data_IF_318785974386
#
_entry.id   IF_318785974386
#
_cell.length_a   1.000
_cell.length_b   1.000
_cell.length_c   1.000
_cell.angle_alpha   90.00
_cell.angle_beta   90.00
_cell.angle_gamma   90.00
#
_symmetry.space_group_name_H-M   'P 1'
#
loop_
_entity.id
_entity.type
_entity.pdbx_description
1 polymer ?
#
# COMPACT_ATOMS: atom_id res chain seq x y z
N UNK A 1 -21.38 19.61 -5.38
CA UNK A 1 -19.75 19.06 -4.74
C UNK A 1 -19.11 18.66 -5.71
N UNK A 2 -18.20 18.92 -5.39
CA UNK A 2 -16.96 18.58 -6.84
C UNK A 2 -16.68 17.58 -6.58
N UNK A 3 -16.22 16.68 -8.24
CA UNK A 3 -15.79 15.15 -8.01
C UNK A 3 -13.97 15.66 -7.42
N UNK A 4 -14.07 14.66 -6.72
CA UNK A 4 -12.56 14.58 -5.90
C UNK A 4 -12.00 13.21 -6.24
N UNK A 5 -10.90 13.35 -6.68
CA UNK A 5 -9.63 12.25 -6.72
C UNK A 5 -8.64 11.77 -5.49
N UNK A 6 -8.61 10.93 -5.15
CA UNK A 6 -7.17 11.05 -4.46
C UNK A 6 -6.46 9.59 -4.67
N UNK A 7 -5.15 10.48 -4.87
CA UNK A 7 -4.22 9.14 -5.31
C UNK A 7 -3.10 9.35 -3.83
N UNK A 8 -3.13 7.86 -3.16
CA UNK A 8 -2.14 7.19 -2.29
C UNK A 8 -1.01 6.67 -2.79
N UNK A 9 -0.03 6.89 -2.55
CA UNK A 9 1.07 6.49 -2.25
C UNK A 9 1.80 5.88 -0.85
N UNK A 10 2.88 5.44 -1.09
CA UNK A 10 3.26 4.45 0.03
C UNK A 10 3.17 4.91 1.30
N UNK A 11 3.60 6.72 1.76
CA UNK A 11 3.68 7.63 2.78
C UNK A 11 2.17 7.65 2.91
N UNK A 12 1.45 7.21 2.67
CA UNK A 12 -0.02 7.48 3.16
C UNK A 12 -0.69 7.00 4.37
N UNK A 13 0.19 5.30 4.18
CA UNK A 13 0.29 4.04 4.89
C UNK A 13 1.95 4.41 6.06
N UNK A 14 2.22 5.74 6.06
CA UNK A 14 3.37 5.25 7.15
C UNK A 14 3.09 5.29 8.75
N UNK A 15 2.07 6.14 8.58
CA UNK A 15 1.34 5.82 10.06
C UNK A 15 2.05 6.74 11.58
N UNK A 16 2.45 5.94 13.01
CA UNK A 16 2.91 6.49 14.34
C UNK A 16 4.06 5.40 14.13
N UNK A 17 5.35 6.57 14.53
CA UNK A 17 6.63 6.17 14.89
C UNK A 17 6.75 6.61 16.43
N UNK A 18 7.30 5.89 17.34
CA UNK A 18 8.18 6.19 18.26
C UNK A 18 10.25 5.79 18.34
N UNK A 19 10.50 7.28 18.44
CA UNK A 19 11.86 6.93 18.64
C UNK A 19 12.58 5.97 19.67
N UNK A 20 13.47 5.09 19.23
CA UNK A 20 13.92 3.90 20.09
C UNK A 20 15.07 4.70 20.83
N UNK A 21 14.89 5.52 21.98
CA UNK A 21 16.22 5.81 22.55
C UNK A 21 17.11 4.74 23.29
N UNK A 22 18.40 4.22 22.48
CA UNK A 22 19.11 3.90 22.68
C UNK A 22 20.14 4.30 24.01
N UNK A 23 19.50 3.78 25.42
CA UNK A 23 20.40 4.63 26.50
C UNK A 23 21.88 4.28 26.43
N UNK A 24 22.70 4.71 26.25
CA UNK A 24 24.31 4.63 25.95
C UNK A 24 24.74 4.36 27.23
N UNK A 25 25.48 3.20 26.92
CA UNK A 25 26.46 2.35 28.12
C UNK A 25 27.18 3.81 28.77
N UNK A 26 26.60 4.58 30.07
CA UNK A 26 27.36 5.51 30.93
C UNK A 26 26.41 6.93 30.64
N UNK A 27 25.08 6.62 30.05
CA UNK A 27 23.98 7.69 30.45
C UNK A 27 24.48 8.43 29.01
N UNK A 28 25.21 8.57 28.41
CA UNK A 28 25.68 9.81 27.77
C UNK A 28 24.03 9.45 25.92
N UNK A 29 23.89 10.33 25.50
CA UNK A 29 22.93 10.11 24.61
C UNK A 29 24.12 9.91 23.20
N UNK A 30 23.70 9.23 22.44
CA UNK A 30 24.10 8.85 21.00
C UNK A 30 24.45 10.36 20.52
N UNK A 31 26.07 10.57 19.85
CA UNK A 31 26.05 11.90 19.13
C UNK A 31 25.16 12.00 17.82
N UNK A 32 24.77 11.02 17.31
CA UNK A 32 24.19 11.30 15.93
C UNK A 32 22.97 10.77 15.91
N UNK A 33 21.99 11.92 15.56
CA UNK A 33 20.21 12.53 15.67
C UNK A 33 19.93 11.61 14.59
N UNK A 34 20.49 10.21 14.08
CA UNK A 34 19.06 9.35 13.04
C UNK A 34 18.71 8.49 13.46
N UNK A 35 17.79 8.78 14.55
CA UNK A 35 16.81 8.37 15.64
C UNK A 35 16.55 6.66 14.88
N UNK A 36 17.00 5.73 15.64
CA UNK A 36 16.18 4.75 14.80
C UNK A 36 14.88 4.54 15.35
N UNK A 37 13.69 4.63 14.64
CA UNK A 37 12.33 4.50 15.24
C UNK A 37 11.46 3.34 14.77
N UNK A 38 10.45 3.12 15.85
CA UNK A 38 10.02 1.44 16.15
C UNK A 38 8.52 1.79 15.46
N UNK A 39 8.28 0.82 14.56
CA UNK A 39 6.53 1.00 14.36
C UNK A 39 5.51 0.89 15.04
N UNK A 40 4.64 1.82 15.64
CA UNK A 40 3.18 1.84 16.40
C UNK A 40 1.96 1.43 15.32
N UNK A 41 2.06 1.79 14.28
CA UNK A 41 0.82 2.07 13.66
C UNK A 41 0.94 1.97 12.52
N UNK A 42 0.71 1.15 11.27
CA UNK A 42 0.50 1.51 10.14
C UNK A 42 1.82 0.49 9.48
N UNK A 43 2.61 0.59 8.44
CA UNK A 43 3.46 -0.26 7.31
C UNK A 43 4.99 0.72 7.01
N UNK A 44 5.63 -0.36 7.21
CA UNK A 44 7.18 0.65 6.85
C UNK A 44 7.08 1.06 5.47
N UNK A 45 8.11 2.41 5.35
CA UNK A 45 8.29 2.67 4.05
C UNK A 45 9.64 2.70 3.56
N UNK A 46 10.11 2.81 2.74
CA UNK A 46 10.81 2.13 1.08
C UNK A 46 12.17 1.95 2.33
N UNK A 47 12.70 3.06 3.04
CA UNK A 47 13.69 3.04 4.01
C UNK A 47 13.90 2.33 5.48
N UNK A 48 12.44 1.48 5.88
CA UNK A 48 12.45 0.53 6.68
C UNK A 48 12.17 -0.60 6.40
N UNK A 49 11.88 -0.88 5.30
CA UNK A 49 11.61 -2.20 4.43
C UNK A 49 13.16 -3.15 5.27
N UNK A 50 13.94 -2.78 5.09
CA UNK A 50 15.06 -3.82 5.09
C UNK A 50 15.46 -4.18 6.61
N UNK A 51 15.16 -2.57 7.46
CA UNK A 51 15.36 -3.25 8.95
C UNK A 51 13.87 -3.96 9.52
N UNK A 52 12.76 -3.98 8.75
CA UNK A 52 11.92 -4.71 9.36
C UNK A 52 11.88 -5.99 8.78
N UNK A 53 12.04 -6.07 7.61
CA UNK A 53 12.50 -8.05 7.17
C UNK A 53 13.35 -8.26 8.00
N UNK A 54 14.11 -7.98 8.75
CA UNK A 54 15.60 -8.30 9.59
C UNK A 54 14.54 -8.50 11.32
N UNK A 55 13.61 -7.63 11.46
CA UNK A 55 12.95 -8.21 12.59
C UNK A 55 11.85 -8.88 12.82
N UNK A 56 11.41 -9.02 11.33
CA UNK A 56 10.37 -9.97 10.90
C UNK A 56 11.11 -11.64 11.29
N UNK A 57 12.40 -11.74 10.39
CA UNK A 57 12.97 -12.96 10.29
C UNK A 57 13.39 -13.09 11.49
N UNK A 58 14.33 -12.37 12.97
CA UNK A 58 13.71 -12.71 14.48
C UNK A 58 12.91 -13.27 15.01
N UNK A 59 11.46 -12.64 14.46
CA UNK A 59 10.22 -12.75 15.24
C UNK A 59 9.71 -14.35 14.51
N UNK A 60 9.73 -14.62 13.62
CA UNK A 60 9.76 -15.74 12.58
C UNK A 60 10.73 -16.73 12.94
N UNK A 61 11.75 -16.67 13.85
CA UNK A 61 12.80 -17.98 14.42
C UNK A 61 12.36 -18.05 15.83
N UNK A 62 11.63 -17.12 16.43
CA UNK A 62 11.08 -17.30 18.06
C UNK A 62 9.99 -17.41 18.10
N UNK A 63 8.94 -17.88 17.14
CA UNK A 63 7.88 -18.48 16.35
C UNK A 63 7.24 -19.66 16.73
N UNK A 64 8.50 -20.22 15.88
CA UNK A 64 9.16 -21.88 15.35
C UNK A 64 10.09 -22.67 15.33
N UNK A 65 10.38 -22.72 16.43
CA UNK A 65 11.84 -23.93 16.94
C UNK A 65 11.87 -24.51 15.77
N UNK A 66 11.39 -25.49 15.36
CA UNK A 66 11.59 -26.26 14.34
C UNK A 66 12.17 -25.51 12.64
N UNK A 67 12.11 -24.49 12.46
CA UNK A 67 12.29 -23.19 11.41
C UNK A 67 13.98 -24.20 10.77
N UNK A 68 14.83 -24.80 11.11
CA UNK A 68 15.88 -25.48 10.89
C UNK A 68 15.25 -26.42 10.56
N UNK A 69 14.23 -27.36 10.56
CA UNK A 69 14.18 -28.59 10.38
C UNK A 69 14.43 -28.89 8.91
N UNK A 70 14.73 -29.55 8.05
CA UNK A 70 14.81 -30.64 6.87
C UNK A 70 13.12 -29.93 6.17
N UNK A 71 12.81 -29.34 5.33
CA UNK A 71 11.54 -29.51 4.87
C UNK A 71 10.57 -28.48 5.35
N UNK A 72 10.69 -28.03 6.47
CA UNK A 72 10.46 -26.41 7.26
C UNK A 72 9.68 -25.87 6.30
N UNK A 73 8.89 -25.35 6.25
CA UNK A 73 8.00 -23.72 5.33
C UNK A 73 8.28 -22.65 5.66
N UNK A 74 8.32 -22.60 7.03
CA UNK A 74 8.74 -21.30 7.90
C UNK A 74 9.78 -21.40 7.32
N UNK A 75 10.91 -22.10 7.45
CA UNK A 75 12.45 -22.11 7.38
C UNK A 75 12.69 -21.79 6.00
N UNK A 76 11.89 -21.89 4.66
CA UNK A 76 11.94 -21.33 3.31
C UNK A 76 11.78 -20.37 3.45
N UNK A 77 10.27 -19.71 4.32
CA UNK A 77 10.38 -18.50 4.19
C UNK A 77 10.90 -17.60 4.39
N UNK A 78 12.01 -18.09 5.88
CA UNK A 78 13.13 -17.36 6.46
C UNK A 78 14.31 -17.05 5.33
N UNK A 79 14.50 -18.26 5.16
CA UNK A 79 15.81 -17.83 3.66
C UNK A 79 14.88 -17.12 2.53
N UNK A 80 14.12 -16.65 2.21
CA UNK A 80 13.25 -16.18 0.74
C UNK A 80 13.30 -14.65 1.79
N UNK A 81 13.16 -14.50 3.27
CA UNK A 81 13.29 -13.45 3.32
C UNK A 81 14.18 -12.52 3.50
N UNK A 82 15.57 -13.46 3.73
CA UNK A 82 17.17 -13.24 4.26
C UNK A 82 17.37 -12.60 2.80
N UNK A 83 17.08 -13.64 1.34
CA UNK A 83 17.62 -13.17 0.02
C UNK A 83 16.82 -11.70 -0.55
N UNK A 84 15.61 -11.38 0.26
CA UNK A 84 14.75 -10.25 -0.56
C UNK A 84 15.57 -9.33 0.43
N UNK A 85 16.00 -9.22 1.72
CA UNK A 85 16.39 -7.90 2.59
C UNK A 85 17.95 -7.90 1.87
N UNK A 86 18.53 -8.97 1.54
CA UNK A 86 20.52 -9.15 1.23
C UNK A 86 20.07 -8.26 -0.53
N UNK A 87 19.07 -8.55 -1.18
CA UNK A 87 19.60 -8.15 -2.66
C UNK A 87 18.83 -6.60 -2.99
N UNK A 88 17.36 -6.25 -2.24
CA UNK A 88 17.04 -5.03 -1.47
C UNK A 88 18.18 -3.96 -1.70
N UNK A 89 18.49 -4.43 -0.68
CA UNK A 89 20.10 -3.41 0.03
C UNK A 89 21.05 -2.99 -0.82
N UNK A 90 21.31 -3.87 -1.88
CA UNK A 90 22.01 -3.64 -2.75
C UNK A 90 21.39 -2.22 -4.37
N UNK A 91 20.04 -1.86 -3.62
CA UNK A 91 19.81 -1.25 -4.54
C UNK A 91 18.77 0.14 -4.01
N UNK A 92 18.53 1.08 -4.47
CA UNK A 92 17.90 2.07 -3.78
C UNK A 92 16.59 1.55 -3.29
N UNK A 93 15.48 0.98 -3.95
CA UNK A 93 14.40 0.39 -3.47
C UNK A 93 14.32 -0.86 -3.96
N UNK A 94 13.43 -1.45 -3.49
CA UNK A 94 12.74 -3.18 -3.58
C UNK A 94 11.99 -2.83 -5.52
N UNK A 95 11.85 -2.10 -5.64
CA UNK A 95 10.77 -1.80 -7.27
C UNK A 95 12.43 -1.54 -7.75
N UNK A 96 13.40 -0.51 -7.71
CA UNK A 96 14.66 -0.99 -8.50
C UNK A 96 15.17 -2.67 -8.74
N UNK A 97 15.15 -3.00 -8.10
CA UNK A 97 15.33 -5.06 -7.65
C UNK A 97 14.26 -5.47 -8.70
N UNK A 98 12.93 -5.20 -8.35
CA UNK A 98 11.58 -5.73 -9.45
C UNK A 98 12.07 -5.47 -11.00
N UNK A 99 12.25 -3.97 -11.30
CA UNK A 99 12.46 -3.77 -12.83
C UNK A 99 13.83 -4.04 -13.07
N UNK A 100 14.74 -4.72 -12.20
CA UNK A 100 16.18 -5.16 -13.17
C UNK A 100 15.64 -6.76 -13.06
N UNK A 101 15.10 -7.73 -12.46
CA UNK A 101 14.66 -8.77 -12.71
C UNK A 101 13.89 -9.03 -14.14
N UNK A 102 13.18 -7.48 -14.12
CA UNK A 102 11.95 -8.13 -15.32
C UNK A 102 12.63 -7.73 -16.26
N UNK A 103 13.55 -6.47 -16.51
CA UNK A 103 14.19 -6.18 -17.38
C UNK A 103 15.35 -7.34 -18.26
N UNK A 104 15.55 -8.44 -16.86
CA UNK A 104 16.70 -9.45 -17.32
C UNK A 104 15.70 -10.81 -18.00
N UNK A 105 14.41 -10.72 -17.90
CA UNK A 105 13.71 -12.03 -18.08
C UNK A 105 13.96 -13.64 -17.40
N UNK A 106 14.41 -12.60 -16.02
CA UNK A 106 14.54 -13.93 -15.05
C UNK A 106 13.22 -14.26 -14.36
N UNK A 107 11.95 -14.59 -14.77
CA UNK A 107 10.59 -15.20 -14.51
C UNK A 107 10.95 -15.88 -13.20
N UNK A 108 11.91 -16.14 -12.84
CA UNK A 108 12.10 -17.20 -11.63
C UNK A 108 11.97 -16.42 -10.36
N UNK A 109 12.99 -15.37 -10.24
CA UNK A 109 13.59 -14.58 -9.24
C UNK A 109 12.49 -13.80 -9.31
N UNK A 110 11.90 -13.03 -10.69
CA UNK A 110 11.18 -12.07 -10.22
C UNK A 110 9.33 -12.96 -9.74
N UNK A 111 9.34 -13.66 -9.96
CA UNK A 111 8.13 -14.09 -9.03
C UNK A 111 8.21 -14.67 -7.93
N UNK A 112 9.59 -14.95 -7.04
CA UNK A 112 10.19 -15.26 -6.05
C UNK A 112 10.10 -14.14 -5.13
N UNK A 113 10.65 -12.56 -5.83
CA UNK A 113 10.31 -11.30 -5.05
C UNK A 113 9.05 -11.54 -5.31
N UNK A 114 8.14 -11.06 -5.74
CA UNK A 114 6.49 -11.14 -5.57
C UNK A 114 6.00 -11.61 -4.71
N UNK A 115 6.39 -12.72 -4.57
CA UNK A 115 5.73 -13.87 -3.44
C UNK A 115 6.48 -13.47 -2.00
N UNK A 116 7.53 -13.53 -2.00
CA UNK A 116 8.08 -12.74 -0.93
C UNK A 116 7.92 -11.44 -0.50
N UNK A 117 7.69 -10.35 -1.26
CA UNK A 117 7.05 -9.54 -0.80
C UNK A 117 5.76 -9.13 -0.40
N UNK A 118 4.74 -10.01 -0.83
CA UNK A 118 3.64 -10.14 -0.45
C UNK A 118 3.59 -11.13 0.88
N UNK A 119 4.30 -12.10 1.06
CA UNK A 119 4.21 -12.37 2.15
C UNK A 119 4.69 -11.78 3.48
N UNK A 120 6.08 -10.37 3.23
CA UNK A 120 6.49 -9.85 3.94
C UNK A 120 5.02 -8.77 4.21
N UNK A 121 4.33 -8.27 3.23
CA UNK A 121 3.50 -7.15 3.74
C UNK A 121 2.48 -7.83 4.53
N UNK A 122 1.78 -9.01 4.28
CA UNK A 122 0.38 -9.55 5.03
C UNK A 122 1.02 -9.73 6.37
N UNK A 123 2.28 -10.42 6.29
CA UNK A 123 2.94 -10.52 8.25
C UNK A 123 3.20 -8.86 8.70
N UNK A 124 3.63 -7.74 8.09
CA UNK A 124 3.41 -6.82 8.63
C UNK A 124 2.31 -6.12 9.12
N UNK A 125 1.30 -6.12 8.07
CA UNK A 125 -0.19 -5.68 8.50
C UNK A 125 -0.63 -6.99 9.73
N UNK A 126 -0.43 -7.75 10.06
CA UNK A 126 -0.85 -8.44 10.95
C UNK A 126 0.11 -8.35 11.94
N UNK A 127 0.99 -7.55 12.41
CA UNK A 127 2.21 -7.20 13.27
C UNK A 127 1.66 -5.82 13.72
N UNK A 128 1.26 -4.99 13.15
CA UNK A 128 0.73 -3.45 13.68
C UNK A 128 -0.16 -3.08 12.99
N UNK A 129 -0.76 -2.62 14.04
CA UNK A 129 -2.21 -2.02 14.12
C UNK A 129 -2.23 -1.16 12.45
N UNK A 130 -3.31 -1.49 11.82
CA UNK A 130 -4.23 0.00 11.14
C UNK A 130 -3.17 1.49 11.25
N UNK A 131 -3.53 2.05 9.93
CA UNK A 131 -3.15 3.14 10.15
C UNK A 131 -4.30 4.21 10.65
N UNK A 132 -4.41 4.86 12.06
CA UNK A 132 -5.51 5.46 12.15
C UNK A 132 -6.45 6.32 11.65
N UNK A 133 -5.52 7.12 10.80
CA UNK A 133 -5.65 8.07 9.52
C UNK A 133 -6.46 7.62 8.56
N UNK A 134 -6.45 6.49 8.53
CA UNK A 134 -7.52 5.99 7.66
C UNK A 134 -8.88 5.53 7.85
N UNK A 135 -9.03 4.90 9.24
CA UNK A 135 -10.08 4.85 10.01
C UNK A 135 -11.01 6.37 10.05
N UNK A 136 -9.76 7.56 11.04
CA UNK A 136 -10.51 8.82 10.69
C UNK A 136 -10.97 9.07 9.09
N UNK A 137 -10.27 8.99 8.48
CA UNK A 137 -10.70 9.31 7.06
C UNK A 137 -11.83 8.54 6.55
N UNK A 138 -11.98 7.49 6.93
CA UNK A 138 -13.67 6.52 6.53
C UNK A 138 -14.53 7.03 7.10
N UNK A 139 -14.83 7.39 8.33
CA UNK A 139 -15.41 8.13 9.28
C UNK A 139 -16.14 9.34 8.93
N UNK A 140 -15.83 10.29 7.93
CA UNK A 140 -15.91 11.45 7.77
C UNK A 140 -16.60 11.17 6.32
N UNK A 141 -15.74 10.28 5.28
CA UNK A 141 -16.40 10.11 4.07
C UNK A 141 -17.96 9.22 3.61
N UNK A 142 -17.61 8.43 4.97
CA UNK A 142 -18.68 7.29 4.44
C UNK A 142 -20.56 8.02 4.52
N UNK A 143 -21.23 7.29 3.68
CA UNK A 143 -22.54 7.72 3.78
C UNK A 143 -23.11 7.17 4.69
N UNK A 144 -24.36 7.73 5.48
CA UNK A 144 -25.14 6.91 5.96
C UNK A 144 -26.71 6.80 5.54
N UNK A 145 -27.04 5.92 5.75
CA UNK A 145 -26.56 4.30 6.51
C UNK A 145 -25.81 3.20 5.89
N UNK A 146 -25.51 3.89 4.53
CA UNK A 146 -24.96 2.57 3.82
C UNK A 146 -23.68 2.21 3.93
N UNK A 147 -22.82 3.24 4.44
CA UNK A 147 -21.78 2.99 5.11
C UNK A 147 -20.77 3.07 3.45
N UNK A 148 -21.47 3.56 2.84
CA UNK A 148 -20.30 3.60 1.32
C UNK A 148 -20.00 4.63 0.71
N UNK A 149 -18.75 4.82 0.08
CA UNK A 149 -18.05 6.03 -0.57
C UNK A 149 -18.98 7.21 -1.31
N UNK A 150 -19.39 7.98 -1.31
CA UNK A 150 -19.91 9.00 -2.15
C UNK A 150 -19.82 8.93 -3.69
N UNK A 151 -19.98 9.28 -4.48
CA UNK A 151 -20.45 8.79 -5.57
C UNK A 151 -18.94 10.25 -6.40
N UNK A 152 -18.98 11.11 -5.78
CA UNK A 152 -18.39 12.44 -5.72
C UNK A 152 -16.97 12.14 -5.12
N UNK A 153 -16.24 11.33 -4.76
CA UNK A 153 -15.24 10.41 -4.11
C UNK A 153 -14.75 9.02 -4.75
N UNK A 154 -13.76 9.36 -6.01
CA UNK A 154 -13.13 8.30 -6.35
C UNK A 154 -11.42 8.32 -5.97
N UNK A 155 -10.91 6.76 -5.13
CA UNK A 155 -9.68 6.52 -4.32
C UNK A 155 -9.25 5.71 -5.60
N UNK A 156 -7.56 6.56 -5.67
CA UNK A 156 -6.34 5.66 -6.66
C UNK A 156 -5.41 5.21 -5.45
N UNK A 157 -4.97 4.16 -5.05
CA UNK A 157 -3.83 3.60 -4.49
C UNK A 157 -2.71 3.37 -5.35
N UNK A 158 -1.25 3.50 -5.11
CA UNK A 158 -0.16 2.62 -5.60
C UNK A 158 0.11 1.34 -4.29
N UNK A 159 -0.73 1.73 -3.03
CA UNK A 159 0.29 0.82 -2.02
C UNK A 159 -0.65 -0.33 -2.38
N UNK A 160 0.63 -1.37 -1.59
CA UNK A 160 -0.09 -2.80 -1.79
C UNK A 160 -0.70 -3.31 -0.36
N UNK A 161 -0.75 -2.46 0.22
CA UNK A 161 -1.76 -2.65 1.71
C UNK A 161 -2.90 -3.38 1.59
N UNK A 162 -3.50 -3.34 2.69
CA UNK A 162 -5.15 -3.37 3.16
C UNK A 162 -5.57 -2.56 3.89
N UNK A 163 -4.87 -1.17 3.88
CA UNK A 163 -5.16 -0.36 5.59
C UNK A 163 -7.10 0.38 5.52
N UNK A 164 -7.47 0.64 3.96
CA UNK A 164 -8.95 0.82 3.83
C UNK A 164 -9.52 -0.49 3.95
N UNK A 165 -9.29 -1.62 3.90
CA UNK A 165 -10.11 -2.69 4.42
C UNK A 165 -10.07 -3.21 5.42
N UNK A 166 -8.73 -3.40 6.30
CA UNK A 166 -8.86 -3.55 8.12
C UNK A 166 -9.76 -2.05 8.42
N UNK A 167 -9.35 -0.71 8.02
CA UNK A 167 -9.98 0.55 9.22
C UNK A 167 -11.61 0.13 9.08
N UNK A 168 -12.48 -0.27 7.28
CA UNK A 168 -13.44 -0.41 7.17
C UNK A 168 -13.98 -1.07 8.01
N UNK A 169 -13.20 -2.55 8.36
CA UNK A 169 -13.85 -3.34 9.44
C UNK A 169 -14.53 -2.66 10.51
N UNK A 170 -14.20 -1.88 11.39
CA UNK A 170 -14.51 -0.99 12.36
C UNK A 170 -15.88 -0.52 12.02
N UNK A 171 -16.50 -0.36 11.14
CA UNK A 171 -17.86 0.21 11.16
C UNK A 171 -18.62 -0.87 10.79
N UNK A 172 -18.10 -2.01 10.55
CA UNK A 172 -19.32 -2.83 10.33
C UNK A 172 -19.23 -4.37 11.25
N UNK A 173 -18.53 -4.34 12.67
CA UNK A 173 -18.20 -5.33 13.46
C UNK A 173 -19.39 -6.29 13.60
N UNK A 174 -18.62 -7.69 13.34
CA UNK A 174 -18.80 -9.02 13.26
C UNK A 174 -18.02 -9.85 14.28
N UNK A 175 -18.28 -10.72 15.03
CA UNK A 175 -17.63 -11.55 15.67
C UNK A 175 -17.18 -13.10 14.26
N UNK A 176 -15.83 -12.99 14.98
CA UNK A 176 -15.19 -13.73 13.70
C UNK A 176 -15.80 -13.62 12.17
N UNK A 177 -15.15 -12.66 11.71
CA UNK A 177 -15.33 -12.47 10.02
C UNK A 177 -15.13 -13.65 8.90
N UNK A 178 -16.24 -14.36 8.34
CA UNK A 178 -15.95 -15.33 7.02
C UNK A 178 -15.07 -14.86 6.20
N UNK A 179 -14.81 -15.93 4.91
CA UNK A 179 -13.95 -14.96 3.85
C UNK A 179 -15.23 -14.46 3.00
N UNK A 180 -16.57 -14.54 2.93
CA UNK A 180 -17.73 -14.45 2.47
C UNK A 180 -17.57 -12.78 3.29
N UNK A 181 -17.75 -12.59 4.33
CA UNK A 181 -17.49 -11.65 4.75
C UNK A 181 -16.43 -10.10 4.43
N UNK A 182 -15.09 -10.89 4.54
CA UNK A 182 -14.47 -9.95 3.73
C UNK A 182 -14.53 -9.46 2.34
N UNK A 183 -15.20 -10.60 1.23
CA UNK A 183 -15.62 -10.28 0.32
C UNK A 183 -16.61 -9.05 0.19
N UNK A 184 -17.74 -9.02 1.09
CA UNK A 184 -18.70 -8.09 1.32
C UNK A 184 -18.28 -6.61 1.66
N UNK A 185 -17.00 -6.68 2.38
CA UNK A 185 -16.37 -5.37 2.66
C UNK A 185 -15.70 -4.89 1.77
N UNK A 186 -15.26 -5.65 0.78
CA UNK A 186 -14.51 -5.13 -0.39
C UNK A 186 -15.42 -4.12 -1.95
N UNK A 187 -16.73 -5.48 -1.44
CA UNK A 187 -17.76 -4.87 -2.56
C UNK A 187 -18.51 -3.60 -1.88
N UNK A 188 -18.66 -3.52 -0.84
CA UNK A 188 -19.37 -2.47 -0.31
C UNK A 188 -18.37 -1.04 -0.10
N UNK A 189 -17.08 -1.60 0.09
CA UNK A 189 -16.07 0.04 -0.61
C UNK A 189 -15.86 -0.06 -1.85
N UNK A 190 -16.30 -0.83 -2.82
CA UNK A 190 -16.29 -0.65 -4.01
C UNK A 190 -14.52 -0.37 -4.50
N UNK A 191 -13.98 -1.43 -3.98
CA UNK A 191 -12.45 -2.10 -4.11
C UNK A 191 -12.32 -2.66 -5.47
N UNK A 192 -11.57 -2.12 -6.46
CA UNK A 192 -11.27 -3.01 -7.55
C UNK A 192 -9.46 -2.89 -8.02
N UNK A 193 -9.21 -4.41 -8.23
CA UNK A 193 -7.62 -4.52 -8.47
C UNK A 193 -7.45 -5.02 -10.06
N UNK A 194 -6.43 -5.67 -10.93
CA UNK A 194 -6.63 -5.48 -12.24
C UNK A 194 -7.56 -7.15 -12.56
N UNK A 195 -7.36 -8.23 -11.33
CA UNK A 195 -7.48 -9.18 -11.52
C UNK A 195 -9.99 -9.75 -11.33
N UNK A 196 -9.95 -8.19 -10.72
CA UNK A 196 -11.57 -8.15 -10.40
C UNK A 196 -12.38 -8.12 -11.97
N UNK A 197 -13.18 -8.66 -11.88
CA UNK A 197 -14.10 -8.99 -13.14
C UNK A 197 -15.43 -7.62 -13.06
N UNK A 198 -15.63 -6.95 -12.24
CA UNK A 198 -16.98 -6.13 -12.25
C UNK A 198 -16.41 -4.98 -11.35
N UNK A 199 -16.63 -3.54 -12.29
CA UNK A 199 -16.22 -2.29 -12.13
C UNK A 199 -17.30 -1.17 -11.81
N UNK A 200 -18.93 -1.17 -12.01
CA UNK A 200 -19.82 -0.82 -12.07
C UNK A 200 -19.81 0.04 -10.63
N UNK A 201 -19.06 -0.33 -9.61
CA UNK A 201 -19.18 -0.02 -8.07
C UNK A 201 -18.03 0.83 -7.56
N UNK A 202 -16.62 0.69 -8.56
CA UNK A 202 -15.53 0.88 -8.11
C UNK A 202 -15.65 2.28 -7.46
N UNK A 203 -15.03 2.63 -6.54
CA UNK A 203 -14.66 3.61 -5.49
C UNK A 203 -13.40 3.76 -5.26
N UNK A 204 -12.57 2.69 -4.82
CA UNK A 204 -11.27 2.38 -4.96
C UNK A 204 -10.60 1.43 -5.71
N UNK A 205 -9.65 2.23 -6.32
CA UNK A 205 -8.83 1.52 -7.47
C UNK A 205 -7.15 1.42 -7.18
N UNK A 206 -7.01 -0.43 -7.22
CA UNK A 206 -5.28 -0.52 -6.92
C UNK A 206 -4.65 -0.49 -7.47
N UNK A 207 -3.92 0.11 -8.23
CA UNK A 207 -3.18 0.43 -8.98
C UNK A 207 -2.10 -0.77 -9.38
N UNK A 208 -1.42 -0.67 -8.63
CA UNK A 208 -0.52 -1.91 -8.27
C UNK A 208 -0.86 -3.45 -7.93
N UNK A 209 -2.30 -3.63 -7.74
CA UNK A 209 -2.98 -4.61 -6.79
C UNK A 209 -2.67 -4.38 -5.35
N UNK A 210 -2.86 -6.01 -4.91
CA UNK A 210 -2.31 -6.20 -3.40
C UNK A 210 -1.51 -7.26 -3.54
N UNK A 211 -0.86 -6.88 -1.86
CA UNK A 211 -0.15 -8.32 -1.56
C UNK A 211 -0.56 -9.09 -0.66
N UNK A 212 -1.45 -9.66 -1.81
CA UNK A 212 -2.72 -10.75 -1.52
C UNK A 212 -2.16 -12.21 -2.17
N UNK A 213 -2.36 -13.31 -1.53
CA UNK A 213 -2.62 -14.28 -2.67
C UNK A 213 -4.22 -14.99 -2.70
N UNK A 214 -4.32 -16.19 -3.39
CA UNK A 214 -5.84 -16.42 -3.87
C UNK A 214 -6.70 -17.32 -2.63
N UNK A 215 -5.27 -18.00 -2.07
CA UNK A 215 -5.54 -19.09 -1.12
C UNK A 215 -5.73 -18.39 0.08
N UNK A 216 -5.49 -17.72 0.11
CA UNK A 216 -6.04 -16.52 1.24
C UNK A 216 -6.70 -16.00 1.01
N UNK A 217 -7.96 -16.21 0.94
CA UNK A 217 -9.22 -15.30 0.88
C UNK A 217 -9.09 -13.61 1.60
N UNK A 218 -7.39 -14.01 2.81
CA UNK A 218 -6.23 -13.31 2.73
C UNK A 218 -6.83 -12.07 4.20
N UNK A 219 -8.02 -11.53 3.76
CA UNK A 219 -9.01 -10.31 4.51
C UNK A 219 -8.86 -10.71 5.85
N UNK A 220 -9.43 -12.64 5.85
CA UNK A 220 -9.93 -13.09 6.81
C UNK A 220 -8.71 -13.37 8.39
N UNK A 221 -7.61 -12.86 8.37
CA UNK A 221 -6.52 -12.81 9.00
C UNK A 221 -6.23 -11.53 9.09
N UNK A 222 -6.01 -10.82 8.55
CA UNK A 222 -5.67 -9.24 8.50
C UNK A 222 -6.11 -8.07 9.49
N UNK A 223 -6.99 -9.21 9.88
CA UNK A 223 -8.16 -8.06 10.90
C UNK A 223 -7.80 -8.36 12.19
N UNK A 224 -7.89 -9.80 12.94
CA UNK A 224 -8.09 -10.38 14.30
C UNK A 224 -6.20 -10.68 14.98
N UNK A 225 -5.71 -10.21 14.29
CA UNK A 225 -4.21 -10.34 14.36
C UNK A 225 -3.20 -9.50 15.14
N UNK A 226 -3.24 -8.80 16.60
CA UNK A 226 -2.08 -8.28 16.99
C UNK A 226 -1.72 -9.63 18.33
N UNK A 227 -0.63 -9.71 18.58
CA UNK A 227 -0.02 -10.62 19.59
C UNK A 227 -0.21 -11.93 18.88
N UNK A 228 -0.98 -13.00 20.02
CA UNK A 228 -1.12 -14.67 19.79
C UNK A 228 -1.24 -15.27 18.90
N UNK A 229 -2.32 -14.98 17.88
CA UNK A 229 -3.06 -14.96 16.42
C UNK A 229 -2.07 -14.82 15.21
N UNK A 230 -0.86 -13.55 15.45
CA UNK A 230 0.02 -13.38 14.88
C UNK A 230 1.29 -15.11 14.63
N UNK A 231 1.38 -15.49 15.57
CA UNK A 231 2.10 -16.60 15.67
C UNK A 231 1.09 -17.92 15.09
N UNK A 232 0.02 -18.17 15.25
CA UNK A 232 -1.28 -18.56 14.45
C UNK A 232 -1.37 -18.74 13.10
N UNK A 233 -0.89 -17.34 12.48
CA UNK A 233 -0.88 -17.39 11.19
C UNK A 233 0.30 -17.22 10.31
N UNK A 234 1.42 -17.52 11.12
CA UNK A 234 2.66 -18.05 10.43
C UNK A 234 2.69 -19.51 9.43
N UNK A 235 2.81 -20.29 10.03
CA UNK A 235 2.30 -21.60 9.45
C UNK A 235 1.49 -21.41 7.90
N UNK A 236 0.34 -20.59 8.43
CA UNK A 236 -0.62 -21.03 6.79
C UNK A 236 0.24 -19.51 6.15
N UNK A 237 0.49 -19.00 6.55
CA UNK A 237 1.72 -18.14 5.53
C UNK A 237 2.70 -18.66 4.63
N UNK A 238 3.45 -19.23 5.88
CA UNK A 238 4.25 -20.36 5.14
C UNK A 238 4.42 -21.39 4.41
N UNK A 239 3.32 -21.72 4.62
CA UNK A 239 2.34 -23.16 3.31
C UNK A 239 2.07 -22.65 2.34
N UNK A 240 1.50 -21.73 2.40
CA UNK A 240 0.89 -20.62 0.99
C UNK A 240 2.26 -20.15 0.41
N UNK A 241 3.00 -19.64 0.90
CA UNK A 241 4.72 -19.20 0.24
C UNK A 241 5.53 -20.21 0.18
N UNK A 242 5.36 -21.46 0.20
CA UNK A 242 5.98 -22.78 0.05
C UNK A 242 5.67 -23.45 -1.48
N UNK A 243 4.00 -22.52 -2.07
CA UNK A 243 3.78 -22.91 -3.46
C UNK A 243 4.25 -22.54 -4.27
N UNK A 244 4.50 -22.80 -5.72
CA UNK A 244 5.22 -22.90 -6.45
C UNK A 244 4.82 -21.59 -7.56
N UNK A 245 2.90 -21.69 -7.67
CA UNK A 245 2.37 -20.62 -7.86
C UNK A 245 0.96 -20.15 -7.25
N UNK A 246 1.23 -19.32 -6.12
CA UNK A 246 0.11 -18.89 -5.10
C UNK A 246 -0.81 -18.06 -5.46
N UNK A 247 -0.30 -17.63 -6.89
CA UNK A 247 -1.60 -16.54 -7.59
C UNK A 247 -1.24 -15.94 -6.64
N UNK A 248 -0.24 -14.86 -7.20
CA UNK A 248 -0.49 -13.28 -6.42
C UNK A 248 -0.67 -11.71 -6.94
N UNK A 249 -1.58 -11.12 -6.41
CA UNK A 249 -1.73 -10.54 -6.31
C UNK A 249 -1.62 -8.59 -6.77
N UNK A 250 -0.30 -8.94 -6.35
CA UNK A 250 1.19 -8.04 -6.28
C UNK A 250 1.64 -7.70 -7.79
N UNK A 251 1.42 -6.45 -8.40
CA UNK A 251 1.80 -6.26 -9.46
C UNK A 251 2.47 -4.95 -9.57
N UNK A 252 3.39 -4.39 -10.32
CA UNK A 252 4.18 -3.18 -10.27
C UNK A 252 3.98 -2.87 -11.40
N UNK A 253 4.29 -1.69 -11.66
CA UNK A 253 3.54 -0.34 -12.06
C UNK A 253 3.47 -0.78 -13.92
N UNK A 254 4.93 -1.43 -14.13
CA UNK A 254 5.33 -2.08 -15.59
C UNK A 254 4.87 -3.15 -16.07
N UNK A 255 3.85 -3.99 -15.72
CA UNK A 255 3.35 -5.18 -15.83
C UNK A 255 2.18 -5.08 -16.31
N UNK A 256 1.72 -3.72 -16.39
CA UNK A 256 0.40 -3.15 -16.75
C UNK A 256 0.33 -2.38 -17.76
N UNK A 257 -0.90 -2.17 -18.62
CA UNK A 257 -0.48 -1.03 -19.57
C UNK A 257 -1.86 -0.16 -19.53
N UNK A 258 -1.54 1.22 -19.95
CA UNK A 258 -2.99 2.26 -19.57
C UNK A 258 -3.82 1.81 -20.43
N UNK A 259 -3.62 0.94 -21.19
CA UNK A 259 -4.53 0.42 -22.65
C UNK A 259 -5.25 -1.20 -21.38
N UNK A 260 -4.85 -1.77 -20.76
CA UNK A 260 -5.63 -2.69 -19.93
C UNK A 260 -6.87 -2.45 -20.01
N UNK A 261 -7.47 -3.68 -19.56
CA UNK A 261 -9.19 -3.69 -19.63
C UNK A 261 -9.41 -3.11 -17.82
N UNK A 262 -8.65 -3.41 -17.02
CA UNK A 262 -8.88 -2.54 -16.01
C UNK A 262 -8.95 -0.83 -16.06
N UNK A 263 -7.40 -0.72 -16.66
CA UNK A 263 -7.41 1.18 -16.66
C UNK A 263 -8.70 1.47 -17.84
N UNK A 264 -9.13 0.98 -18.58
CA UNK A 264 -10.62 1.38 -19.62
C UNK A 264 -11.72 1.50 -18.66
N UNK A 265 -11.79 0.84 -17.65
CA UNK A 265 -12.82 0.55 -16.75
C UNK A 265 -12.60 2.00 -15.60
N UNK A 266 -11.37 1.81 -15.41
CA UNK A 266 -11.34 2.69 -13.91
C UNK A 266 -11.48 4.27 -15.23
N UNK A 267 -10.77 4.78 -15.94
CA UNK A 267 -10.72 6.02 -16.68
C UNK A 267 -12.22 6.64 -16.50
N UNK A 268 -13.48 6.28 -16.82
CA UNK A 268 -14.84 6.84 -17.09
C UNK A 268 -14.90 7.73 -15.13
N UNK A 269 -14.25 7.01 -13.89
CA UNK A 269 -14.23 6.95 -12.48
C UNK A 269 -13.65 8.41 -12.31
N UNK A 270 -13.01 8.94 -12.97
CA UNK A 270 -11.78 9.63 -12.76
C UNK A 270 -11.71 11.41 -13.59
N UNK A 271 -12.72 10.56 -14.94
CA UNK A 271 -12.57 11.81 -16.16
C UNK A 271 -13.50 13.09 -16.07
N UNK A 272 -13.80 12.93 -14.52
CA UNK A 272 -15.08 14.25 -14.30
C UNK A 272 -14.45 14.83 -13.47
N UNK A 273 -13.02 14.58 -12.79
CA UNK A 273 -12.60 14.91 -11.67
C UNK A 273 -12.11 16.45 -11.47
N UNK A 274 -12.14 17.49 -10.69
CA UNK A 274 -11.48 19.06 -10.53
C UNK A 274 -10.66 19.05 -9.71
N UNK A 275 -10.96 18.15 -8.56
CA UNK A 275 -9.70 18.01 -7.50
C UNK A 275 -9.01 17.04 -7.16
N UNK A 276 -8.17 17.09 -7.09
CA UNK A 276 -7.21 15.92 -6.99
C UNK A 276 -6.28 16.21 -5.22
N UNK A 277 -5.83 14.89 -4.59
CA UNK A 277 -5.60 15.07 -3.34
C UNK A 277 -4.64 14.06 -3.93
N UNK A 278 -2.92 14.89 -3.41
CA UNK A 278 -1.82 13.24 -3.50
C UNK A 278 -1.52 13.43 -2.19
N UNK A 279 -1.44 12.55 -1.36
CA UNK A 279 -0.86 11.81 -0.22
C UNK A 279 0.40 10.42 -0.36
N UNK A 280 1.19 10.96 0.18
CA UNK A 280 2.16 10.49 0.32
C UNK A 280 2.71 10.04 -0.95
N UNK A 281 2.35 9.93 -1.60
CA UNK A 281 2.98 9.48 -3.35
C UNK A 281 3.75 10.32 -3.80
N UNK A 282 4.91 9.50 -4.59
CA UNK A 282 6.38 10.52 -4.92
C UNK A 282 6.45 10.58 -6.20
N UNK A 283 5.30 10.07 -7.21
CA UNK A 283 5.66 9.87 -8.47
C UNK A 283 7.49 9.30 -8.91
N UNK A 284 7.29 8.42 -8.68
CA UNK A 284 8.17 7.21 -9.51
C UNK A 284 8.42 7.24 -10.50
N UNK A 285 9.72 7.32 -11.54
CA UNK A 285 9.90 6.73 -12.71
C UNK A 285 9.21 5.79 -13.68
N UNK A 286 9.13 4.75 -12.65
CA UNK A 286 8.96 3.70 -13.29
C UNK A 286 6.82 3.78 -13.65
N UNK A 287 6.91 4.55 -12.70
CA UNK A 287 4.95 4.62 -13.04
C UNK A 287 4.68 5.33 -13.54
N UNK A 288 5.36 6.25 -14.35
CA UNK A 288 5.25 7.97 -15.04
C UNK A 288 4.36 7.31 -16.26
N UNK A 289 4.37 6.46 -17.03
CA UNK A 289 3.48 5.98 -18.39
C UNK A 289 2.20 6.06 -17.79
N UNK A 290 1.57 5.25 -16.42
CA UNK A 290 0.19 5.01 -15.91
C UNK A 290 -0.15 6.69 -15.05
N UNK A 291 0.88 7.00 -14.76
CA UNK A 291 0.41 8.41 -13.74
C UNK A 291 0.06 9.20 -15.10
N UNK A 292 0.39 9.75 -16.31
CA UNK A 292 0.27 10.58 -17.45
C UNK A 292 -0.94 10.02 -17.94
N UNK A 293 -1.48 8.90 -18.22
CA UNK A 293 -2.59 8.33 -18.70
C UNK A 293 -3.95 9.08 -17.81
N UNK A 294 -3.36 8.54 -16.45
CA UNK A 294 -4.27 9.49 -15.12
C UNK A 294 -4.82 10.78 -15.30
N UNK A 295 -3.58 11.61 -15.45
CA UNK A 295 -3.66 12.81 -15.35
C UNK A 295 -4.44 13.35 -17.11
N UNK A 296 -3.96 12.85 -17.65
CA UNK A 296 -4.90 13.11 -19.15
C UNK A 296 -5.98 12.92 -19.02
N UNK A 297 -6.80 11.82 -18.16
CA UNK A 297 -8.04 11.24 -18.54
C UNK A 297 -8.91 12.73 -17.36
N UNK A 298 -8.14 13.06 -16.89
CA UNK A 298 -8.70 13.99 -15.52
C UNK A 298 -9.10 15.65 -16.41
N UNK A 299 -9.14 15.90 -17.54
CA UNK A 299 -9.35 17.01 -18.21
C UNK A 299 -9.97 18.13 -17.64
N UNK A 300 -10.40 18.07 -16.72
CA UNK A 300 -11.26 19.25 -16.02
C UNK A 300 -10.98 19.53 -14.46
N UNK A 301 -9.24 19.14 -14.22
CA UNK A 301 -8.89 18.92 -12.87
C UNK A 301 -8.54 20.64 -13.01
N UNK A 302 -9.05 20.99 -11.87
CA UNK A 302 -8.78 22.74 -11.30
C UNK A 302 -7.57 22.91 -9.91
N UNK A 303 -7.75 22.26 -9.23
CA UNK A 303 -7.25 21.49 -8.15
C UNK A 303 -6.22 20.82 -7.88
N UNK A 304 -5.35 20.99 -7.45
CA UNK A 304 -4.45 20.14 -6.62
C UNK A 304 -3.94 20.05 -5.21
N UNK A 305 -4.09 18.97 -4.69
CA UNK A 305 -3.43 19.23 -3.05
C UNK A 305 -2.70 18.32 -2.79
N UNK A 306 -1.13 18.77 -2.78
CA UNK A 306 0.02 17.42 -2.19
C UNK A 306 0.15 17.51 -0.47
N UNK A 307 -0.16 16.58 -0.09
CA UNK A 307 0.11 16.05 1.38
C UNK A 307 1.21 15.44 1.55
N UNK A 308 2.31 15.76 2.12
CA UNK A 308 3.59 15.03 2.38
C UNK A 308 4.26 15.98 3.62
N UNK A 309 5.18 15.19 4.33
CA UNK A 309 6.62 16.14 4.85
C UNK A 309 7.22 16.79 4.08
N UNK A 310 7.66 16.50 2.71
CA UNK A 310 8.33 16.76 1.71
C UNK A 310 7.28 17.63 0.48
N UNK A 311 6.29 18.23 0.27
CA UNK A 311 5.18 18.55 -0.54
C UNK A 311 5.62 19.31 -1.27
N UNK A 312 7.03 19.95 -1.06
CA UNK A 312 7.76 20.96 -2.60
C UNK A 312 7.99 19.98 -3.59
N UNK A 313 8.75 19.00 -2.86
CA UNK A 313 9.69 17.97 -3.76
C UNK A 313 8.53 17.11 -4.89
N UNK A 314 7.38 16.67 -3.94
CA UNK A 314 6.35 16.24 -4.80
C UNK A 314 5.96 17.02 -5.95
N UNK A 315 6.02 18.21 -5.87
CA UNK A 315 5.35 19.23 -6.46
C UNK A 315 6.20 19.45 -7.60
N UNK A 316 7.42 19.37 -7.17
CA UNK A 316 8.68 19.12 -8.49
C UNK A 316 8.16 18.02 -8.90
N UNK A 317 7.89 16.89 -8.56
CA UNK A 317 8.06 15.45 -9.43
C UNK A 317 6.81 15.43 -10.31
N UNK A 318 5.26 16.49 -10.06
CA UNK A 318 4.33 16.05 -10.31
C UNK A 318 4.39 16.84 -12.07
N UNK A 319 4.94 17.83 -12.45
CA UNK A 319 5.51 18.62 -13.46
C UNK A 319 5.44 17.80 -14.55
N UNK A 320 6.10 16.55 -14.52
CA UNK A 320 6.62 15.53 -16.31
C UNK A 320 5.11 14.72 -16.34
N UNK A 321 3.98 14.79 -15.31
CA UNK A 321 3.12 14.14 -15.42
C UNK A 321 1.97 15.14 -15.65
N UNK A 322 2.09 16.29 -15.58
CA UNK A 322 1.02 17.41 -15.80
C UNK A 322 1.06 17.28 -17.80
N UNK A 323 -0.18 17.29 -18.23
CA UNK A 323 -0.38 17.67 -19.98
C UNK A 323 -0.59 19.19 -20.00
N UNK A 324 -0.17 19.57 -21.43
CA UNK A 324 -0.42 20.79 -21.56
C UNK A 324 -2.00 21.13 -21.26
N UNK A 325 -2.86 20.67 -21.58
CA UNK A 325 -4.11 21.35 -20.55
C UNK A 325 -4.22 21.52 -19.07
N UNK A 326 -3.51 21.28 -18.35
CA UNK A 326 -3.16 21.11 -17.31
C UNK A 326 -2.11 22.68 -16.80
N UNK A 327 -1.07 22.24 -17.23
CA UNK A 327 -0.59 23.61 -17.68
C UNK A 327 -0.30 24.98 -18.41
N UNK A 328 -1.34 24.73 -19.08
CA UNK A 328 -2.02 26.65 -20.17
C UNK A 328 -3.09 26.33 -20.33
N UNK A 329 -3.87 25.14 -20.11
CA UNK A 329 -5.55 26.14 -20.38
C UNK A 329 -6.17 26.25 -19.23
N UNK A 330 -6.05 24.66 -18.26
CA UNK A 330 -7.23 25.02 -16.93
C UNK A 330 -6.15 25.93 -16.12
N UNK A 331 -4.70 25.90 -16.29
CA UNK A 331 -3.67 26.26 -15.18
C UNK A 331 -4.01 25.88 -13.84
N UNK A 332 -3.88 24.61 -13.75
CA UNK A 332 -3.90 24.09 -12.34
C UNK A 332 -3.47 24.13 -11.33
N UNK A 333 -4.17 24.78 -10.16
CA UNK A 333 -3.68 25.14 -8.87
C UNK A 333 -3.30 24.42 -8.01
N UNK A 334 -1.63 24.59 -7.29
CA UNK A 334 -1.08 23.43 -6.52
C UNK A 334 -1.16 23.82 -5.40
N UNK A 335 -1.24 23.26 -4.34
CA UNK A 335 -1.23 23.52 -2.91
C UNK A 335 -0.46 22.64 -2.41
N UNK A 336 0.64 22.85 -1.37
CA UNK A 336 1.39 22.17 -0.60
C UNK A 336 1.29 22.67 0.46
N UNK A 337 0.78 21.01 1.51
CA UNK A 337 -0.18 20.55 2.64
C UNK A 337 1.31 19.68 3.23
N UNK A 338 2.06 20.14 4.20
CA UNK A 338 2.72 19.47 5.29
C UNK A 338 2.51 18.82 6.93
N UNK A 339 1.29 19.19 6.74
CA UNK A 339 0.41 18.73 8.21
C UNK A 339 0.27 17.66 7.87
N UNK A 340 -0.04 16.26 8.10
CA UNK A 340 0.20 14.85 8.10
C UNK A 340 -0.69 13.99 8.96
N UNK A 341 -1.17 14.61 10.40
CA UNK A 341 -1.82 14.20 11.08
C UNK A 341 -3.13 13.38 10.81
N UNK A 342 -3.36 13.90 9.80
CA UNK A 342 -5.12 13.41 9.25
C UNK A 342 -5.15 13.32 7.98
N UNK A 343 -5.44 12.73 7.38
CA UNK A 343 -5.88 13.07 5.15
C UNK A 343 -6.74 14.43 5.01
N UNK A 344 -6.16 14.68 4.35
CA UNK A 344 -6.54 16.07 3.99
C UNK A 344 -8.29 15.68 3.23
N UNK A 345 -9.30 16.89 4.14
CA UNK A 345 -10.03 16.75 3.27
C UNK A 345 -10.86 18.17 2.95
N UNK A 346 -10.84 18.31 1.19
CA UNK A 346 -10.69 19.94 0.53
C UNK A 346 -12.53 19.94 0.71
N UNK A 347 -11.90 21.34 0.77
CA UNK A 347 -13.65 22.36 1.45
C UNK A 347 -15.09 22.03 0.11
N UNK A 348 -14.50 21.24 -1.07
CA UNK A 348 -14.78 21.26 -1.76
C UNK A 348 -15.84 20.17 -1.84
N UNK A 349 -15.82 19.14 -0.92
CA UNK A 349 -16.18 17.99 -0.31
C UNK A 349 -18.00 17.87 -0.38
#
# INVERSE_FOLDING_TARGET
MSNVVYLLGAGASYGKRHEITLRGIGGRPPKSSSGRYAIDEGLPVVNEINTEISYLIEDLKQSDENYESNGSKVGQLIKDLIWLRDESSRHMTVDTFAKKLFLQNDSLLFERLKKTLSSFFILEQLKYPADKRYDAFLANILSYPEKKIPNEITILTWNYDSQFEIAYREFNTINQPSASYWKEVRNQLGIKDSHDTKFEEGKIFKLNGTAIFDYFHSFSLLGESCGEDFKNTIGSIAEVHSQFNPNNHLYFAWENSPTSPYFRELYPHISNAETLVVIGYTFPYFNRVIDRSIFETMGSLKKIYIQDPFAERIHQNINPVLSVTHTSINKVQIYELKDVDQFYLPAEL
#
